data_IF_226801718679
#
_entry.id   IF_226801718679
#
_cell.length_a   1.000
_cell.length_b   1.000
_cell.length_c   1.000
_cell.angle_alpha   90.00
_cell.angle_beta   90.00
_cell.angle_gamma   90.00
#
_symmetry.space_group_name_H-M   'P 1'
#
loop_
_entity.id
_entity.type
_entity.pdbx_description
1 polymer ?
#
# COMPACT_ATOMS: atom_id res chain seq x y z
N UNK A 1 73.58 58.53 18.19
CA UNK A 1 74.41 57.88 17.13
C UNK A 1 74.32 56.62 16.53
N UNK A 2 74.58 57.39 15.45
CA UNK A 2 75.45 56.60 14.37
C UNK A 2 75.38 54.80 14.23
N UNK A 3 74.94 54.90 12.89
CA UNK A 3 75.66 54.04 12.30
C UNK A 3 74.83 53.17 10.60
N UNK A 4 74.87 54.25 9.96
CA UNK A 4 74.81 53.87 8.27
C UNK A 4 75.18 52.68 7.88
N UNK A 5 74.39 51.64 6.97
CA UNK A 5 75.42 51.14 5.71
C UNK A 5 74.94 50.40 5.34
N UNK A 6 74.08 50.78 4.24
CA UNK A 6 74.45 50.43 2.69
C UNK A 6 74.32 49.21 1.82
N UNK A 7 73.65 48.55 0.88
CA UNK A 7 73.04 47.82 0.29
C UNK A 7 74.58 47.34 -1.04
N UNK A 8 74.24 45.77 -1.69
CA UNK A 8 74.04 46.19 -2.46
C UNK A 8 73.74 44.47 -3.14
N UNK A 9 72.84 44.31 -4.30
CA UNK A 9 72.57 43.35 -5.03
C UNK A 9 70.94 42.46 -5.89
N UNK A 10 71.03 43.45 -6.75
CA UNK A 10 69.81 42.62 -7.59
C UNK A 10 70.69 41.78 -8.34
N UNK A 11 69.82 40.41 -8.37
CA UNK A 11 69.51 39.25 -9.40
C UNK A 11 68.19 39.03 -9.64
N UNK A 12 67.74 39.37 -10.78
CA UNK A 12 66.36 39.05 -11.54
C UNK A 12 66.66 37.83 -11.66
N UNK A 13 65.76 36.44 -11.14
CA UNK A 13 65.66 35.17 -11.76
C UNK A 13 64.07 35.00 -12.36
N UNK A 14 63.97 35.35 -13.79
CA UNK A 14 62.62 34.92 -14.24
C UNK A 14 62.21 33.40 -13.60
N UNK A 15 61.44 33.19 -12.92
CA UNK A 15 60.46 32.10 -12.87
C UNK A 15 59.37 31.88 -13.88
N UNK A 16 59.45 30.59 -15.02
CA UNK A 16 58.58 30.64 -16.05
C UNK A 16 57.28 30.08 -14.80
N UNK A 17 56.41 30.60 -14.65
CA UNK A 17 54.61 29.88 -14.25
C UNK A 17 54.10 28.83 -15.25
N UNK A 18 54.49 27.92 -15.19
CA UNK A 18 53.54 26.90 -16.12
C UNK A 18 52.08 26.80 -15.23
N UNK A 19 51.43 27.48 -16.08
CA UNK A 19 49.55 26.82 -15.95
C UNK A 19 49.68 25.82 -16.28
N UNK A 20 49.50 24.59 -15.36
CA UNK A 20 48.82 23.32 -15.60
C UNK A 20 47.05 23.51 -15.15
N UNK A 21 46.86 23.57 -16.84
CA UNK A 21 45.09 23.36 -16.45
C UNK A 21 44.78 22.04 -16.42
N UNK A 22 44.46 21.64 -15.07
CA UNK A 22 43.59 20.51 -14.61
C UNK A 22 42.13 20.08 -15.37
N UNK A 23 41.60 19.86 -16.59
CA UNK A 23 40.87 19.72 -16.91
C UNK A 23 40.08 18.42 -16.06
N UNK A 24 38.72 18.85 -15.03
CA UNK A 24 38.18 18.44 -14.24
C UNK A 24 37.51 17.61 -14.51
N UNK A 25 37.63 15.88 -15.52
CA UNK A 25 36.31 15.52 -15.80
C UNK A 25 35.49 15.08 -14.86
N UNK A 26 34.54 16.45 -14.85
CA UNK A 26 32.90 16.02 -13.95
C UNK A 26 32.39 14.33 -14.58
N UNK A 27 32.69 13.24 -13.36
CA UNK A 27 31.91 11.95 -14.05
C UNK A 27 30.36 12.18 -13.88
N UNK A 28 29.44 12.85 -14.98
CA UNK A 28 28.50 12.41 -14.88
C UNK A 28 27.97 11.72 -14.42
N UNK A 29 27.22 11.39 -13.05
CA UNK A 29 26.44 10.20 -12.81
C UNK A 29 25.34 9.85 -13.91
N UNK A 30 25.16 8.20 -13.79
CA UNK A 30 24.20 7.66 -15.42
C UNK A 30 22.91 8.07 -14.28
N UNK A 31 22.49 9.02 -15.31
CA UNK A 31 20.51 9.61 -15.37
C UNK A 31 19.73 8.57 -15.54
N UNK A 32 19.63 7.92 -13.79
CA UNK A 32 18.29 6.84 -13.82
C UNK A 32 17.00 7.46 -14.67
N UNK A 33 17.14 6.57 -15.76
CA UNK A 33 15.81 6.46 -17.24
C UNK A 33 15.31 6.05 -15.64
N UNK A 34 14.23 7.22 -15.87
CA UNK A 34 12.61 7.28 -15.36
C UNK A 34 12.13 6.46 -16.30
N UNK A 35 11.57 4.74 -16.07
CA UNK A 35 10.89 3.90 -17.81
C UNK A 35 9.51 4.76 -16.94
N UNK A 36 9.07 5.24 -17.90
CA UNK A 36 7.93 5.69 -18.33
C UNK A 36 6.96 4.55 -18.10
N UNK A 37 6.26 4.28 -16.45
CA UNK A 37 5.37 3.03 -16.53
C UNK A 37 4.25 2.93 -17.69
N UNK A 38 3.98 1.85 -18.65
CA UNK A 38 2.35 2.29 -19.05
C UNK A 38 1.22 2.42 -17.76
N UNK A 39 0.42 3.49 -18.48
CA UNK A 39 -0.50 3.60 -17.61
C UNK A 39 -1.15 2.61 -17.11
N UNK A 40 -1.60 2.18 -15.70
CA UNK A 40 -1.93 1.54 -14.96
C UNK A 40 -3.60 0.68 -15.65
N UNK A 41 -3.83 -0.67 -16.20
CA UNK A 41 -4.99 -0.91 -16.23
C UNK A 41 -5.89 -1.53 -15.60
N UNK A 42 -6.59 -0.65 -14.12
CA UNK A 42 -7.08 -0.76 -13.24
C UNK A 42 -8.63 -1.95 -13.35
N UNK A 43 -8.96 -1.60 -14.72
CA UNK A 43 -10.39 -2.73 -15.39
C UNK A 43 -9.47 -3.87 -15.20
N UNK A 44 -8.38 -4.78 -15.52
CA UNK A 44 -8.02 -5.73 -15.81
C UNK A 44 -6.61 -5.77 -14.92
N UNK A 45 -6.44 -5.39 -13.48
CA UNK A 45 -5.74 -5.57 -12.64
C UNK A 45 -6.39 -6.83 -11.67
N UNK A 46 -5.55 -7.61 -11.37
CA UNK A 46 -5.76 -8.54 -10.20
C UNK A 46 -5.06 -8.19 -9.16
N UNK A 47 -5.09 -8.56 -7.98
CA UNK A 47 -4.61 -8.23 -6.48
C UNK A 47 -4.13 -9.96 -6.30
N UNK A 48 -2.97 -10.24 -5.88
CA UNK A 48 -2.65 -11.56 -4.76
C UNK A 48 -2.26 -10.74 -3.66
N UNK A 49 -2.91 -10.86 -2.47
CA UNK A 49 -2.83 -10.82 -1.34
C UNK A 49 -2.10 -11.92 -0.80
N UNK A 50 -0.75 -11.68 -0.13
CA UNK A 50 0.39 -12.64 0.13
C UNK A 50 -0.25 -12.46 1.90
N UNK A 51 -0.72 -13.34 2.38
CA UNK A 51 -0.35 -13.81 4.08
C UNK A 51 0.04 -14.48 4.40
N UNK A 52 0.44 -14.58 5.58
CA UNK A 52 1.00 -15.35 6.65
C UNK A 52 0.02 -16.73 6.52
N UNK A 53 -0.90 -17.20 5.99
CA UNK A 53 -1.52 -18.51 5.97
C UNK A 53 -1.91 -18.88 4.19
N UNK A 54 -1.62 -18.06 3.36
CA UNK A 54 -0.90 -18.30 1.85
C UNK A 54 -1.96 -17.07 1.35
N UNK A 55 -1.94 -17.37 -0.07
CA UNK A 55 -2.40 -16.67 -1.01
C UNK A 55 -4.04 -17.09 -1.29
N UNK A 56 -4.34 -15.03 -1.47
CA UNK A 56 -5.86 -15.10 -1.54
C UNK A 56 -6.12 -13.89 -2.95
N UNK A 57 -6.62 -14.89 -4.22
CA UNK A 57 -6.49 -13.64 -5.07
C UNK A 57 -7.79 -13.30 -5.09
N UNK A 58 -7.94 -11.57 -5.42
CA UNK A 58 -9.25 -10.97 -5.89
C UNK A 58 -9.30 -10.40 -7.30
N UNK A 59 -10.19 -10.49 -7.49
CA UNK A 59 -10.73 -9.43 -8.68
C UNK A 59 -11.56 -8.44 -8.59
N UNK A 60 -11.25 -6.79 -9.44
CA UNK A 60 -12.25 -5.95 -8.50
C UNK A 60 -13.21 -5.36 -9.46
N UNK A 61 -14.17 -4.82 -9.03
CA UNK A 61 -15.31 -4.31 -9.97
C UNK A 61 -15.29 -2.77 -10.00
N UNK A 62 -14.44 -2.66 -11.29
CA UNK A 62 -13.83 -1.42 -11.94
C UNK A 62 -15.00 -0.23 -11.84
N UNK A 63 -15.92 -0.97 -12.78
CA UNK A 63 -17.24 -0.65 -13.10
C UNK A 63 -18.15 -0.07 -12.60
N UNK A 64 -18.11 -0.43 -11.25
CA UNK A 64 -19.38 -0.05 -10.17
C UNK A 64 -18.32 0.71 -9.01
N UNK A 65 -17.08 0.31 -8.46
CA UNK A 65 -16.13 1.65 -7.81
C UNK A 65 -15.04 2.02 -8.42
N UNK A 66 -14.87 2.08 -8.84
CA UNK A 66 -13.59 2.91 -9.79
C UNK A 66 -12.93 3.64 -9.09
N UNK A 67 -13.02 4.64 -8.72
CA UNK A 67 -12.46 5.18 -7.24
C UNK A 67 -11.44 4.28 -5.86
N UNK A 68 -12.43 3.44 -5.18
CA UNK A 68 -12.40 2.80 -4.57
C UNK A 68 -11.01 1.12 -5.51
N UNK A 69 -11.31 1.05 -6.04
CA UNK A 69 -10.38 -0.14 -6.90
C UNK A 69 -8.96 0.80 -7.39
N UNK A 70 -9.07 2.05 -7.64
CA UNK A 70 -7.79 3.25 -8.07
C UNK A 70 -7.18 3.21 -6.56
N UNK A 71 -7.56 3.20 -5.48
CA UNK A 71 -7.07 3.61 -3.92
C UNK A 71 -6.64 2.58 -3.82
N UNK A 72 -7.00 1.46 -3.47
CA UNK A 72 -6.54 0.06 -3.28
C UNK A 72 -5.42 -0.24 -4.26
N UNK A 73 -5.77 -0.27 -5.45
CA UNK A 73 -4.29 -0.82 -6.48
C UNK A 73 -3.12 0.32 -6.01
N UNK A 74 -3.60 1.62 -6.08
CA UNK A 74 -2.52 2.44 -6.25
C UNK A 74 -1.75 2.48 -4.95
N UNK A 75 -2.36 2.20 -3.83
CA UNK A 75 -1.61 1.97 -2.56
C UNK A 75 -1.02 0.61 -2.29
N UNK A 76 -1.31 -0.46 -2.93
CA UNK A 76 -0.62 -1.38 -3.29
C UNK A 76 0.63 -1.63 -3.60
N UNK A 77 0.55 -0.78 -5.08
CA UNK A 77 1.50 -0.50 -5.66
C UNK A 77 2.96 0.49 -5.02
N UNK A 78 2.24 0.89 -4.06
CA UNK A 78 3.30 1.65 -3.27
C UNK A 78 3.64 0.69 -1.84
N UNK A 79 3.53 -0.49 -1.63
CA UNK A 79 4.18 -1.00 -0.86
C UNK A 79 2.88 -0.63 0.60
N UNK A 80 2.03 0.10 0.76
CA UNK A 80 1.08 0.87 1.57
C UNK A 80 0.18 -0.74 2.61
N UNK A 81 0.22 -1.82 1.90
CA UNK A 81 -0.23 -2.72 2.71
C UNK A 81 0.42 -3.77 3.23
N UNK A 82 2.09 -3.84 2.66
CA UNK A 82 3.05 -4.60 3.20
C UNK A 82 3.08 -4.70 4.70
N UNK A 83 3.08 -5.68 5.33
CA UNK A 83 3.50 -5.98 6.58
C UNK A 83 2.15 -5.71 7.86
N UNK A 84 0.92 -4.99 7.08
CA UNK A 84 -0.23 -4.72 7.95
C UNK A 84 -0.70 -6.36 8.87
N UNK A 85 -1.72 -6.10 9.45
CA UNK A 85 -2.30 -7.20 9.79
C UNK A 85 -3.52 -7.30 9.49
N UNK A 86 -4.53 -8.44 9.72
CA UNK A 86 -6.05 -7.95 9.97
C UNK A 86 -6.55 -8.46 11.42
N UNK A 87 -6.97 -7.16 11.45
CA UNK A 87 -6.48 -6.99 13.20
C UNK A 87 -7.93 -6.45 13.62
N UNK A 88 -8.81 -6.82 12.64
CA UNK A 88 -10.34 -7.25 13.13
C UNK A 88 -10.44 -8.95 12.56
N UNK A 89 -10.39 -9.63 13.27
CA UNK A 89 -11.70 -10.84 12.87
C UNK A 89 -12.48 -10.95 13.49
N UNK A 90 -13.64 -11.38 13.12
CA UNK A 90 -14.98 -11.74 13.04
C UNK A 90 -15.61 -13.21 12.68
N UNK A 91 -15.70 -14.32 13.36
CA UNK A 91 -15.88 -15.78 12.89
C UNK A 91 -17.42 -15.30 12.67
N UNK A 92 -18.17 -16.14 10.80
CA UNK A 92 -19.23 -15.70 10.53
C UNK A 92 -19.57 -14.42 10.10
N UNK A 93 -18.51 -13.47 10.06
CA UNK A 93 -19.19 -12.15 9.88
C UNK A 93 -17.69 -11.75 8.68
N UNK A 94 -16.72 -11.37 8.71
CA UNK A 94 -15.15 -10.69 8.04
C UNK A 94 -14.17 -10.48 8.66
N UNK A 95 -13.13 -10.38 7.89
CA UNK A 95 -11.65 -10.29 8.16
C UNK A 95 -11.39 -9.24 7.74
N UNK A 96 -10.92 -8.18 8.24
CA UNK A 96 -10.65 -6.70 8.20
C UNK A 96 -8.99 -6.72 8.51
N UNK A 97 -8.38 -5.91 7.57
CA UNK A 97 -7.00 -5.14 7.51
C UNK A 97 -6.72 -4.20 7.10
N UNK A 98 -5.86 -3.43 6.29
CA UNK A 98 -4.91 -2.53 6.10
C UNK A 98 -5.25 -1.10 6.79
N UNK A 99 -4.81 -1.26 7.98
CA UNK A 99 -4.83 -0.31 8.82
C UNK A 99 -2.96 -0.02 8.70
N UNK A 100 -2.46 0.95 8.58
CA UNK A 100 -1.35 1.11 8.71
C UNK A 100 -0.44 1.05 9.75
N UNK A 101 -0.75 1.55 11.12
CA UNK A 101 -0.80 1.94 12.38
C UNK A 101 -0.26 -0.03 12.78
N UNK A 102 -0.70 -0.89 12.22
CA UNK A 102 -0.56 -2.62 12.60
C UNK A 102 0.96 -3.17 11.72
N UNK A 103 1.54 -2.19 11.49
CA UNK A 103 3.01 -1.95 10.81
C UNK A 103 3.76 -2.06 12.06
N UNK A 104 3.53 -1.17 12.80
CA UNK A 104 4.45 -0.72 13.61
C UNK A 104 4.54 -1.34 15.58
N UNK A 105 4.88 -2.11 15.94
CA UNK A 105 4.71 -3.12 17.02
C UNK A 105 4.90 -2.00 17.90
N UNK A 106 5.32 -0.82 17.97
CA UNK A 106 5.33 0.08 18.88
C UNK A 106 4.30 1.02 18.92
N UNK A 107 3.14 0.69 18.32
CA UNK A 107 1.61 1.45 18.16
C UNK A 107 0.67 0.68 18.88
N UNK A 108 0.48 1.29 20.23
CA UNK A 108 -0.60 0.40 20.95
C UNK A 108 -1.87 0.04 20.36
N UNK A 109 -2.40 -1.39 20.71
CA UNK A 109 -3.43 -2.21 19.88
C UNK A 109 -4.33 -1.40 19.82
N UNK A 110 -4.96 -0.54 20.74
CA UNK A 110 -5.77 0.36 21.51
C UNK A 110 -6.05 1.22 20.10
N UNK A 111 -5.57 1.26 18.95
CA UNK A 111 -5.09 2.22 18.17
C UNK A 111 -5.51 1.26 16.62
N UNK A 112 -5.50 0.19 16.95
CA UNK A 112 -5.58 -0.59 15.54
C UNK A 112 -6.76 -0.13 15.00
N UNK A 113 -7.29 -0.08 13.98
CA UNK A 113 -8.64 0.35 13.02
C UNK A 113 -8.64 1.69 13.38
N UNK A 114 -8.02 2.83 13.55
CA UNK A 114 -7.84 3.96 13.43
C UNK A 114 -7.05 4.70 12.40
N UNK A 115 -6.38 3.42 11.99
CA UNK A 115 -5.63 4.39 10.82
C UNK A 115 -6.41 4.61 9.40
N UNK A 116 -5.27 5.10 8.73
CA UNK A 116 -5.55 5.45 7.08
C UNK A 116 -4.73 5.91 6.17
N UNK A 117 -5.11 6.09 4.81
CA UNK A 117 -3.97 7.01 4.19
C UNK A 117 -3.92 8.55 4.45
N UNK A 118 -2.97 9.14 4.26
CA UNK A 118 -2.29 10.57 4.58
C UNK A 118 -1.51 10.27 3.49
N UNK A 119 -1.74 12.27 2.92
CA UNK A 119 -0.81 12.87 1.98
C UNK A 119 0.28 13.24 2.46
N UNK A 120 1.34 14.03 1.79
CA UNK A 120 2.67 14.45 2.50
C UNK A 120 2.59 15.56 3.36
N UNK A 121 1.44 16.03 3.65
CA UNK A 121 0.87 16.84 4.97
C UNK A 121 0.65 15.95 5.96
N UNK A 122 0.11 15.38 5.89
CA UNK A 122 -0.26 14.31 7.37
C UNK A 122 -1.78 14.11 7.01
N UNK A 123 -2.73 14.99 6.14
CA UNK A 123 -3.62 15.13 6.28
C UNK A 123 -4.28 13.66 5.50
N UNK A 124 -5.82 13.23 6.67
CA UNK A 124 -6.63 12.00 6.02
C UNK A 124 -6.74 11.91 4.47
N UNK A 125 -6.51 11.05 3.63
CA UNK A 125 -6.77 10.69 2.32
C UNK A 125 -8.30 10.10 2.61
N UNK A 126 -8.95 10.43 2.13
CA UNK A 126 -10.15 9.78 1.97
C UNK A 126 -11.19 9.28 0.76
N UNK A 127 -11.46 8.13 0.61
CA UNK A 127 -12.50 7.65 -0.63
C UNK A 127 -13.84 8.15 -0.61
N UNK A 128 -14.55 8.58 -2.00
CA UNK A 128 -16.37 9.07 -1.94
C UNK A 128 -16.90 7.64 -1.73
N UNK A 129 -17.94 7.43 -1.23
CA UNK A 129 -18.58 6.58 -1.32
C UNK A 129 -19.05 5.94 -2.78
N UNK A 130 -19.03 4.95 -2.94
CA UNK A 130 -19.65 4.61 -3.98
C UNK A 130 -20.37 3.09 -4.05
N UNK A 131 -21.40 3.21 -3.16
CA UNK A 131 -22.51 2.11 -2.81
C UNK A 131 -23.23 2.08 -4.17
N UNK A 132 -23.29 0.43 -4.08
CA UNK A 132 -23.79 -0.36 -5.17
C UNK A 132 -24.41 -1.68 -5.10
N UNK A 133 -25.43 -2.06 -5.90
CA UNK A 133 -26.00 -3.12 -5.83
C UNK A 133 -25.51 -4.49 -5.53
N UNK A 134 -24.04 -4.73 -5.29
CA UNK A 134 -23.12 -5.94 -5.23
C UNK A 134 -23.59 -6.36 -3.95
N UNK A 135 -24.72 -7.80 -3.86
CA UNK A 135 -24.49 -8.32 -2.36
C UNK A 135 -23.86 -8.17 -1.24
N UNK A 136 -23.43 -8.49 0.17
CA UNK A 136 -22.31 -8.92 0.58
C UNK A 136 -21.91 -10.47 0.95
N UNK A 137 -22.31 -11.47 -0.49
CA UNK A 137 -21.91 -12.30 0.36
C UNK A 137 -20.08 -12.78 0.40
N UNK A 138 -20.34 -14.20 0.62
CA UNK A 138 -18.64 -14.55 1.45
C UNK A 138 -17.73 -14.69 0.30
N UNK A 139 -16.54 -13.87 0.25
CA UNK A 139 -15.78 -13.82 -0.40
C UNK A 139 -16.09 -12.22 -1.08
N UNK A 140 -16.77 -11.58 -0.87
CA UNK A 140 -16.64 -10.02 -1.62
C UNK A 140 -16.01 -9.33 -0.62
N UNK A 141 -14.93 -8.27 -1.39
CA UNK A 141 -14.10 -7.56 -0.76
C UNK A 141 -14.83 -6.20 -0.82
N UNK A 142 -14.82 -5.46 0.39
CA UNK A 142 -15.50 -4.39 0.37
C UNK A 142 -14.48 -3.17 1.53
N UNK A 143 -14.71 -1.96 1.42
CA UNK A 143 -14.10 -1.10 2.04
C UNK A 143 -14.70 -0.60 3.58
N UNK A 144 -13.79 -0.70 4.17
CA UNK A 144 -14.17 -0.15 6.05
C UNK A 144 -14.43 1.10 5.88
N UNK A 145 -15.16 1.80 6.79
CA UNK A 145 -15.34 3.71 6.58
C UNK A 145 -15.39 3.74 8.18
N UNK A 146 -15.49 4.84 8.61
CA UNK A 146 -16.10 5.39 9.63
C UNK A 146 -17.42 5.56 9.76
N UNK A 147 -18.00 6.68 10.81
CA UNK A 147 -19.35 7.03 10.91
C UNK A 147 -19.91 7.78 9.27
N UNK A 148 -19.32 8.35 8.92
CA UNK A 148 -19.28 9.46 7.37
C UNK A 148 -19.44 8.06 6.74
N UNK A 149 -20.01 8.12 5.63
CA UNK A 149 -19.90 7.25 4.79
C UNK A 149 -18.55 7.64 3.68
N UNK A 150 -17.94 8.97 3.06
CA UNK A 150 -17.43 9.31 2.68
C UNK A 150 -15.87 9.62 3.19
N UNK A 151 -15.97 8.44 4.25
CA UNK A 151 -14.53 8.51 5.75
C UNK A 151 -13.63 7.10 4.95
N UNK A 152 -13.97 6.49 3.68
CA UNK A 152 -13.28 5.42 3.45
C UNK A 152 -11.91 5.67 2.90
N UNK A 153 -11.07 4.64 3.66
CA UNK A 153 -9.40 5.31 3.41
C UNK A 153 -8.48 4.45 2.78
N UNK A 154 -7.87 3.32 3.82
CA UNK A 154 -7.05 2.27 3.18
C UNK A 154 -7.14 0.80 3.61
N UNK A 155 -8.75 0.72 4.80
CA UNK A 155 -8.73 -0.29 5.19
C UNK A 155 -10.02 -0.97 4.89
N UNK A 156 -9.71 -2.13 4.13
CA UNK A 156 -11.04 -3.04 3.32
C UNK A 156 -11.14 -4.47 5.08
N UNK A 157 -12.21 -5.36 4.45
CA UNK A 157 -13.20 -6.80 4.89
C UNK A 157 -13.10 -7.63 3.66
N UNK A 158 -12.59 -8.75 3.83
CA UNK A 158 -13.23 -10.06 3.35
C UNK A 158 -14.44 -10.71 3.98
N UNK A 159 -15.34 -11.05 3.39
CA UNK A 159 -16.42 -11.22 3.99
C UNK A 159 -16.73 -12.84 4.22
N UNK A 160 -17.08 -12.97 4.96
CA UNK A 160 -17.05 -15.00 5.27
C UNK A 160 -18.05 -15.56 5.72
N UNK A 161 -18.91 -14.55 5.41
CA UNK A 161 -20.25 -15.15 5.72
C UNK A 161 -21.39 -14.39 5.33
N UNK A 162 -22.21 -14.33 4.27
CA UNK A 162 -23.37 -13.46 3.63
C UNK A 162 -23.65 -12.46 4.84
N UNK A 163 -23.89 -11.48 4.49
CA UNK A 163 -24.18 -10.02 5.24
C UNK A 163 -24.88 -9.21 5.00
N UNK A 164 -26.14 -9.48 4.41
CA UNK A 164 -26.95 -8.51 3.70
C UNK A 164 -27.65 -7.13 4.23
N UNK A 165 -27.10 -6.80 5.48
CA UNK A 165 -27.17 -5.74 6.47
C UNK A 165 -25.96 -4.40 6.37
N UNK A 166 -25.12 -5.10 5.44
CA UNK A 166 -23.80 -4.16 4.79
C UNK A 166 -24.59 -3.55 3.08
N UNK A 167 -25.24 -4.39 2.65
CA UNK A 167 -25.54 -3.77 1.21
C UNK A 167 -26.10 -2.22 0.97
N UNK A 168 -25.80 -1.39 -0.10
CA UNK A 168 -25.78 -0.30 -0.30
C UNK A 168 -25.45 1.01 0.97
N UNK A 169 -24.56 -0.19 1.78
CA UNK A 169 -24.54 0.84 3.33
C UNK A 169 -22.30 0.60 3.25
N UNK A 170 -22.24 0.14 2.62
CA UNK A 170 -20.59 -0.08 1.91
C UNK A 170 -20.32 -0.45 0.65
N UNK A 171 -18.99 0.05 0.45
CA UNK A 171 -18.50 0.01 -1.53
C UNK A 171 -18.34 -1.52 -1.17
N UNK A 172 -18.61 -2.70 -1.76
CA UNK A 172 -18.07 -3.71 -2.36
C UNK A 172 -16.99 -3.45 -3.91
N UNK A 173 -16.12 -3.69 -3.71
CA UNK A 173 -14.96 -2.91 -4.95
C UNK A 173 -14.30 -4.57 -5.54
N UNK A 174 -14.73 -5.44 -5.09
CA UNK A 174 -13.73 -6.75 -5.13
C UNK A 174 -14.60 -8.49 -5.09
N UNK A 175 -14.34 -9.26 -5.41
CA UNK A 175 -14.11 -10.58 -4.54
C UNK A 175 -13.31 -11.23 -4.70
N UNK A 176 -12.87 -12.70 -4.14
CA UNK A 176 -12.20 -13.58 -3.77
C UNK A 176 -12.38 -14.32 -5.00
N UNK A 177 -11.38 -14.76 -5.86
CA UNK A 177 -11.88 -15.74 -7.13
C UNK A 177 -10.97 -16.90 -6.85
N UNK A 178 -9.74 -16.84 -5.85
CA UNK A 178 -8.92 -18.03 -5.32
C UNK A 178 -8.46 -17.40 -3.79
N UNK A 179 -8.43 -19.23 -2.55
CA UNK A 179 -7.99 -18.46 -1.56
C UNK A 179 -8.98 -18.15 -0.43
N UNK A 180 -10.46 -18.78 -0.90
CA UNK A 180 -11.06 -18.34 0.56
C UNK A 180 -10.79 -19.15 1.58
N UNK A 181 -10.31 -20.71 1.48
CA UNK A 181 -9.69 -21.56 2.08
C UNK A 181 -8.73 -20.91 3.17
N UNK A 182 -7.95 -20.07 2.58
CA UNK A 182 -7.15 -19.27 3.25
C UNK A 182 -7.51 -18.23 4.05
N UNK A 183 -8.69 -17.69 3.40
CA UNK A 183 -9.43 -16.39 4.50
C UNK A 183 -9.53 -17.14 5.88
N UNK A 184 -10.27 -18.63 5.71
CA UNK A 184 -11.01 -18.87 6.71
C UNK A 184 -9.70 -19.54 7.46
N UNK A 185 -8.77 -20.19 7.17
CA UNK A 185 -7.48 -20.45 7.60
C UNK A 185 -7.25 -18.85 9.37
N UNK A 186 -7.72 -18.25 7.71
CA UNK A 186 -6.62 -16.66 8.97
C UNK A 186 -7.94 -16.20 9.84
N UNK A 187 -9.05 -16.68 9.97
CA UNK A 187 -10.38 -16.53 10.86
C UNK A 187 -10.20 -17.81 11.45
N UNK A 188 -9.71 -18.99 11.37
CA UNK A 188 -9.27 -19.85 12.90
C UNK A 188 -8.11 -19.47 13.44
N UNK A 189 -7.06 -19.60 12.39
CA UNK A 189 -5.76 -19.13 13.46
C UNK A 189 -5.51 -17.89 14.32
N UNK A 190 -6.60 -16.65 13.73
CA UNK A 190 -6.28 -15.58 14.92
C UNK A 190 -7.07 -16.05 15.95
N UNK A 191 -7.51 -16.78 16.43
CA UNK A 191 -7.76 -17.00 18.31
C UNK A 191 -8.62 -15.89 18.35
N UNK A 192 -10.12 -15.68 17.61
CA UNK A 192 -10.74 -14.72 18.43
C UNK A 192 -11.10 -14.88 19.21
N UNK A 193 -10.84 -13.75 20.05
CA UNK A 193 -11.99 -13.56 21.39
C UNK A 193 -13.52 -13.26 21.45
N UNK A 194 -14.27 -13.99 21.97
CA UNK A 194 -15.79 -13.84 22.07
C UNK A 194 -15.78 -12.31 23.64
N UNK A 195 -14.98 -12.52 24.20
CA UNK A 195 -15.23 -11.20 25.27
C UNK A 195 -14.53 -9.71 24.34
N UNK A 196 -13.96 -10.02 23.60
CA UNK A 196 -13.78 -8.43 22.88
C UNK A 196 -15.45 -8.19 21.89
N UNK A 197 -16.22 -8.95 22.44
CA UNK A 197 -17.11 -8.48 21.68
C UNK A 197 -17.37 -8.19 20.44
N UNK A 198 -18.43 -7.02 19.65
CA UNK A 198 -18.04 -6.49 18.43
C UNK A 198 -16.79 -5.67 17.79
N UNK A 199 -16.32 -5.55 18.97
CA UNK A 199 -14.23 -5.03 18.44
C UNK A 199 -13.66 -6.04 17.76
N UNK A 200 -13.92 -8.14 17.66
CA UNK A 200 -13.17 -8.88 16.85
C UNK A 200 -11.79 -8.71 16.86
N UNK A 201 -11.03 -8.15 18.33
CA UNK A 201 -9.71 -8.35 18.60
C UNK A 201 -9.46 -9.62 18.20
N UNK A 202 -8.58 -10.10 17.25
CA UNK A 202 -7.53 -11.34 17.69
C UNK A 202 -6.56 -11.37 18.50
N UNK A 203 -6.31 -12.77 19.03
CA UNK A 203 -5.19 -12.75 19.74
C UNK A 203 -3.99 -13.00 19.26
N UNK A 204 -4.45 -13.48 18.10
CA UNK A 204 -3.16 -14.17 16.97
C UNK A 204 -3.20 -13.35 15.97
N UNK A 205 -3.22 -11.84 15.79
CA UNK A 205 -3.48 -11.32 14.64
C UNK A 205 -2.35 -11.78 13.48
N UNK A 206 -3.02 -12.14 12.26
CA UNK A 206 -2.75 -12.46 11.27
C UNK A 206 -2.03 -11.55 10.19
N UNK A 207 -0.79 -11.70 9.50
CA UNK A 207 -0.21 -11.11 8.54
C UNK A 207 -0.31 -10.57 7.07
N UNK A 208 -0.86 -9.60 6.15
CA UNK A 208 -0.75 -9.47 5.28
C UNK A 208 0.77 -9.41 5.00
N UNK A 209 1.75 -10.37 4.57
CA UNK A 209 2.98 -10.20 4.12
C UNK A 209 2.98 -9.34 2.73
N UNK A 210 2.29 -8.89 1.49
CA UNK A 210 2.65 -8.45 0.61
C UNK A 210 1.30 -8.24 -0.09
N UNK A 211 1.30 -7.26 -0.74
CA UNK A 211 -0.07 -7.20 -2.36
C UNK A 211 0.86 -7.08 -3.46
N UNK A 212 0.84 -8.19 -4.18
CA UNK A 212 1.33 -8.40 -5.73
C UNK A 212 0.30 -8.19 -6.73
N UNK A 213 0.24 -6.99 -7.82
CA UNK A 213 -0.68 -6.65 -8.70
C UNK A 213 -0.11 -7.39 -9.88
N UNK A 214 -1.13 -7.94 -10.97
CA UNK A 214 -1.18 -8.70 -12.09
C UNK A 214 -1.59 -8.33 -12.86
N UNK A 215 -1.61 -8.27 -14.05
CA UNK A 215 -2.85 -8.66 -14.99
C UNK A 215 -3.60 -9.39 -15.53
N UNK A 216 -4.93 -9.31 -15.27
CA UNK A 216 -5.80 -10.62 -15.31
C UNK A 216 -5.33 -11.35 -16.86
N UNK A 217 -4.88 -12.36 -16.93
CA UNK A 217 -5.05 -13.17 -18.45
C UNK A 217 -6.25 -12.70 -19.32
N UNK A 218 -5.94 -12.63 -20.58
CA UNK A 218 -6.62 -12.19 -21.54
C UNK A 218 -7.92 -13.17 -21.67
N UNK A 219 -9.05 -13.55 -21.71
CA UNK A 219 -9.90 -14.60 -21.61
C UNK A 219 -9.37 -14.59 -22.86
N UNK A 220 -9.17 -16.50 -23.06
CA UNK A 220 -8.76 -17.18 -24.32
C UNK A 220 -10.04 -16.99 -24.65
N UNK A 221 -9.81 -16.38 -26.26
CA UNK A 221 -11.10 -16.18 -27.38
C UNK A 221 -11.55 -17.40 -27.70
N UNK A 222 -13.10 -17.33 -27.43
CA UNK A 222 -13.66 -18.54 -27.39
C UNK A 222 -13.22 -19.13 -28.79
N UNK A 223 -12.79 -20.67 -28.98
CA UNK A 223 -12.58 -21.40 -30.11
C UNK A 223 -13.58 -20.95 -30.87
N UNK A 224 -13.07 -20.62 -32.21
CA UNK A 224 -13.74 -20.30 -33.37
C UNK A 224 -13.97 -21.77 -34.09
N UNK A 225 -14.99 -22.45 -33.97
CA UNK A 225 -15.79 -23.60 -34.31
C UNK A 225 -16.22 -23.35 -35.92
#
# INVERSE_FOLDING_TARGET
>A
MNGTRIAPGRRFAFVAALLAVALSAAAQAPKKETKVSKPRDYAHTLAILKTSQGDVTVRFFYDKAPGHVKNFIDLSAKGFYDGTLFHRVIPDFMIQGGDPYTKHPETPTTRYGTGGNKDASGAPVNVKAEFNDTPHRRGILSMARASSPDSASSQFFIVVKDSPFLDRQYTAFGEVTKGMEVVDKIVAESNYDPASGGAGKPRNPQKLLKVELVEEPAAAAPAKN
#
